data_IF_087701737782
#
_entry.id   IF_087701737782
#
_cell.length_a   1.000
_cell.length_b   1.000
_cell.length_c   1.000
_cell.angle_alpha   90.00
_cell.angle_beta   90.00
_cell.angle_gamma   90.00
#
_symmetry.space_group_name_H-M   'P 1'
#
loop_
_entity.id
_entity.type
_entity.pdbx_description
1 polymer ?
#
# COMPACT_ATOMS: atom_id res chain seq x y z
N UNK A 1 -19.22 3.02 62.50
CA UNK A 1 -18.54 1.94 61.77
C UNK A 1 -19.09 1.81 60.29
N UNK A 2 -19.93 2.69 59.77
CA UNK A 2 -20.38 2.08 58.33
C UNK A 2 -20.04 2.90 57.08
N UNK A 3 -18.66 3.97 57.61
CA UNK A 3 -18.05 4.51 56.45
C UNK A 3 -16.91 4.12 55.87
N UNK A 4 -16.45 2.97 56.25
CA UNK A 4 -15.17 2.43 56.22
C UNK A 4 -15.45 1.13 54.99
N UNK A 5 -16.22 0.51 55.08
CA UNK A 5 -16.47 -0.80 53.95
C UNK A 5 -16.57 0.39 52.46
N UNK A 6 -17.35 0.79 51.96
CA UNK A 6 -17.78 1.80 51.13
C UNK A 6 -16.65 2.57 50.18
N UNK A 7 -15.32 3.22 50.99
CA UNK A 7 -13.97 3.63 50.37
C UNK A 7 -13.63 2.75 49.85
N UNK A 8 -13.58 1.46 50.33
CA UNK A 8 -12.31 0.57 49.88
C UNK A 8 -13.05 -0.49 48.40
N UNK A 9 -14.34 -0.29 48.71
CA UNK A 9 -15.12 -0.95 47.12
C UNK A 9 -14.94 0.12 46.18
N UNK A 10 -15.19 1.50 46.10
CA UNK A 10 -14.71 2.64 45.57
C UNK A 10 -12.80 2.68 44.93
N UNK A 11 -12.37 2.17 46.11
CA UNK A 11 -10.98 2.34 45.75
C UNK A 11 -10.21 1.08 44.36
N UNK A 12 -11.31 -0.04 44.66
CA UNK A 12 -10.70 -1.61 44.29
C UNK A 12 -11.06 -1.30 42.77
N UNK A 13 -12.50 -0.73 42.48
CA UNK A 13 -12.87 -0.36 41.11
C UNK A 13 -12.41 0.42 40.36
N UNK A 14 -12.02 1.68 40.86
CA UNK A 14 -10.93 2.52 40.25
C UNK A 14 -9.35 1.77 40.03
N UNK A 15 -9.02 1.07 41.06
CA UNK A 15 -7.77 0.21 40.85
C UNK A 15 -8.27 -0.69 39.18
N UNK A 16 -9.11 -1.51 39.23
CA UNK A 16 -9.22 -2.29 38.25
C UNK A 16 -9.59 -1.32 37.21
N UNK A 17 -10.30 -0.43 36.81
CA UNK A 17 -10.79 0.29 36.07
C UNK A 17 -9.31 1.38 35.02
N UNK A 18 -8.52 1.60 35.97
CA UNK A 18 -7.04 2.00 35.61
C UNK A 18 -5.96 1.41 35.37
N UNK A 19 -6.28 0.11 35.71
CA UNK A 19 -5.76 -1.21 35.25
C UNK A 19 -5.99 -0.96 33.50
N UNK A 20 -7.38 -1.67 33.74
CA UNK A 20 -8.10 -2.05 32.03
C UNK A 20 -7.45 -1.04 30.96
N UNK A 21 -8.25 0.43 31.71
CA UNK A 21 -7.74 1.81 30.85
C UNK A 21 -6.31 1.78 30.62
N UNK A 22 -5.06 1.64 31.12
CA UNK A 22 -4.03 1.44 30.97
C UNK A 22 -3.90 0.09 29.63
N UNK A 23 -4.13 -0.95 29.85
CA UNK A 23 -3.72 -1.76 28.89
C UNK A 23 -4.46 -1.03 27.77
N UNK A 24 -5.47 -0.79 27.44
CA UNK A 24 -5.88 0.02 26.21
C UNK A 24 -5.51 0.89 25.79
N UNK A 25 -4.99 1.70 26.91
CA UNK A 25 -4.11 2.20 25.83
C UNK A 25 -2.86 2.21 25.27
N UNK A 26 -1.40 1.17 25.95
CA UNK A 26 -0.95 0.79 25.24
C UNK A 26 -1.42 -0.04 24.51
N UNK A 27 -2.55 -1.08 23.90
CA UNK A 27 -2.87 -1.33 22.86
C UNK A 27 -3.23 -0.65 22.26
N UNK A 28 -3.85 0.92 22.25
CA UNK A 28 -4.00 1.70 21.09
C UNK A 28 -2.51 2.43 20.48
N UNK A 29 -1.54 2.58 21.37
CA UNK A 29 -0.02 2.75 20.83
C UNK A 29 0.48 1.45 19.87
N UNK A 30 0.20 0.24 20.52
CA UNK A 30 0.82 -0.61 19.41
C UNK A 30 0.33 -1.30 18.44
N UNK A 31 -0.98 -0.86 18.56
CA UNK A 31 -1.65 -0.60 16.98
C UNK A 31 -1.48 0.46 15.97
N UNK A 32 -1.40 1.69 16.42
CA UNK A 32 -0.79 3.04 15.53
C UNK A 32 0.66 2.32 15.40
N UNK A 33 0.97 2.08 15.85
CA UNK A 33 2.60 1.77 15.45
C UNK A 33 2.52 0.32 14.38
N UNK A 34 1.39 -0.31 14.54
CA UNK A 34 1.66 -1.68 13.33
C UNK A 34 0.80 -1.28 12.19
N UNK A 35 0.01 -0.09 12.22
CA UNK A 35 -0.50 0.80 11.36
C UNK A 35 -0.69 -0.03 9.92
N UNK A 36 0.99 0.62 9.67
CA UNK A 36 1.36 0.69 8.16
C UNK A 36 1.72 -0.45 7.90
N UNK A 37 1.93 -1.76 8.59
CA UNK A 37 1.98 -3.18 8.22
C UNK A 37 1.15 -3.64 7.98
N UNK A 38 -0.66 -3.68 9.02
CA UNK A 38 -1.69 -4.18 8.33
C UNK A 38 -2.25 -3.21 6.78
N UNK A 39 -1.82 -2.18 7.06
CA UNK A 39 -2.85 -1.68 5.88
C UNK A 39 -1.76 -2.24 4.41
N UNK A 40 -0.44 -2.50 4.13
CA UNK A 40 0.42 -3.02 2.93
C UNK A 40 -0.05 -4.48 2.76
N UNK A 41 -0.19 -5.07 3.50
CA UNK A 41 -0.98 -6.57 4.18
C UNK A 41 -2.02 -6.34 3.20
N UNK A 42 -3.34 -5.72 3.70
CA UNK A 42 -4.83 -5.63 3.39
C UNK A 42 -4.54 -5.30 1.83
N UNK A 43 -3.72 -4.42 1.43
CA UNK A 43 -3.64 -3.94 -0.10
C UNK A 43 -3.78 -5.31 -0.63
N UNK A 44 -2.48 -6.02 -0.45
CA UNK A 44 -1.58 -7.12 -0.88
C UNK A 44 -2.93 -8.19 -1.36
N UNK A 45 -3.71 -8.32 -0.10
CA UNK A 45 -4.36 -8.90 0.03
C UNK A 45 -5.68 -9.02 -0.84
N UNK A 46 -5.96 -7.85 -1.23
CA UNK A 46 -6.74 -6.87 -2.01
C UNK A 46 -6.20 -6.85 -3.40
N UNK A 47 -4.86 -6.74 -3.88
CA UNK A 47 -4.25 -7.53 -5.49
C UNK A 47 -4.60 -8.74 -5.53
N UNK A 48 -4.76 -9.37 -4.81
CA UNK A 48 -4.46 -11.06 -5.09
C UNK A 48 -6.07 -11.43 -5.73
N UNK A 49 -6.91 -10.86 -4.66
CA UNK A 49 -8.70 -11.30 -4.50
C UNK A 49 -9.04 -10.15 -5.76
N UNK A 50 -8.81 -9.08 -5.70
CA UNK A 50 -9.53 -7.92 -6.84
C UNK A 50 -9.00 -8.30 -8.30
N UNK A 51 -7.62 -8.49 -7.82
CA UNK A 51 -7.05 -8.55 -9.20
C UNK A 51 -7.03 -7.25 -10.02
N UNK A 52 -7.17 -6.19 -9.36
CA UNK A 52 -6.93 -4.65 -10.08
C UNK A 52 -5.35 -5.03 -11.23
N UNK A 53 -4.17 -5.71 -10.88
CA UNK A 53 -3.03 -6.03 -11.76
C UNK A 53 -2.33 -7.24 -11.48
N UNK A 54 -2.09 -7.89 -12.51
CA UNK A 54 -1.50 -9.17 -12.04
C UNK A 54 0.11 -8.88 -12.69
N UNK A 55 0.61 -9.79 -12.10
CA UNK A 55 2.24 -10.22 -12.97
C UNK A 55 2.50 -10.10 -14.52
N UNK A 56 3.21 -9.58 -14.86
CA UNK A 56 3.58 -9.15 -16.48
C UNK A 56 2.60 -7.68 -16.90
N UNK A 57 1.63 -6.96 -15.73
CA UNK A 57 1.38 -5.95 -16.29
C UNK A 57 2.25 -4.59 -15.97
N UNK A 58 2.06 -3.75 -17.49
CA UNK A 58 2.83 -2.42 -16.59
C UNK A 58 2.10 -1.37 -15.74
N UNK A 59 2.19 -1.03 -14.54
CA UNK A 59 1.35 -0.50 -13.68
C UNK A 59 2.58 0.97 -14.00
N UNK A 60 1.65 2.28 -13.96
CA UNK A 60 2.21 3.96 -13.38
C UNK A 60 1.65 4.40 -11.92
N UNK A 61 2.42 4.55 -10.88
CA UNK A 61 2.11 5.16 -9.80
C UNK A 61 1.74 6.89 -10.49
N UNK A 62 0.77 7.65 -10.15
CA UNK A 62 0.70 8.93 -10.81
C UNK A 62 0.30 9.67 -9.53
N UNK A 63 2.01 10.45 -9.28
CA UNK A 63 1.70 10.78 -7.65
C UNK A 63 1.15 12.20 -7.48
N UNK A 64 1.22 13.00 -8.94
CA UNK A 64 0.66 14.42 -9.00
C UNK A 64 0.48 14.67 -10.83
N UNK A 65 -0.47 14.90 -11.24
CA UNK A 65 -0.37 15.56 -13.22
C UNK A 65 0.63 15.53 -13.41
N UNK A 66 1.44 16.70 -12.78
CA UNK A 66 2.64 17.12 -13.21
C UNK A 66 4.57 16.87 -12.83
N UNK A 67 4.12 15.40 -12.22
CA UNK A 67 5.35 14.65 -12.03
C UNK A 67 4.93 13.05 -12.57
N UNK A 68 6.13 12.93 -13.52
CA UNK A 68 6.10 11.45 -14.30
C UNK A 68 6.36 10.93 -12.82
N UNK A 69 5.43 9.76 -12.26
CA UNK A 69 5.14 8.95 -11.70
C UNK A 69 6.12 7.86 -11.57
N UNK A 70 5.78 6.43 -10.86
CA UNK A 70 6.65 5.27 -10.70
C UNK A 70 5.92 4.56 -11.86
N UNK A 71 6.50 4.53 -13.03
CA UNK A 71 6.21 4.07 -14.15
C UNK A 71 7.22 1.90 -14.30
N UNK A 72 6.71 1.25 -14.20
CA UNK A 72 7.27 -0.58 -13.89
C UNK A 72 6.07 -1.47 -14.52
N UNK A 73 6.83 -2.62 -15.19
CA UNK A 73 6.38 -3.79 -15.15
C UNK A 73 5.95 -4.65 -13.57
N UNK A 74 5.18 -5.41 -13.45
CA UNK A 74 5.28 -5.96 -12.22
C UNK A 74 5.61 -7.04 -12.32
N UNK A 75 6.78 -7.38 -11.40
CA UNK A 75 7.68 -8.70 -11.80
C UNK A 75 7.42 -9.54 -10.91
N UNK A 76 6.90 -8.66 -9.59
CA UNK A 76 6.62 -9.77 -8.02
C UNK A 76 5.52 -9.26 -7.61
N UNK A 77 4.69 -9.76 -6.75
CA UNK A 77 3.56 -9.32 -5.84
C UNK A 77 4.07 -9.91 -4.82
N UNK A 78 4.62 -9.35 -3.28
CA UNK A 78 4.91 -10.18 -2.01
C UNK A 78 3.75 -9.10 -1.08
N UNK A 79 3.80 -9.17 0.05
CA UNK A 79 2.79 -9.23 1.28
C UNK A 79 2.79 -7.85 1.34
N UNK A 80 3.92 -7.26 1.63
CA UNK A 80 4.46 -5.94 2.11
C UNK A 80 4.47 -4.67 0.51
N UNK A 81 5.40 -4.92 -0.66
CA UNK A 81 5.88 -4.51 -0.89
C UNK A 81 5.32 -5.40 -2.70
N UNK A 82 5.39 -4.62 -3.56
CA UNK A 82 5.30 -4.83 -5.21
C UNK A 82 6.57 -4.51 -5.97
N UNK A 83 7.16 -5.35 -6.44
CA UNK A 83 8.71 -5.26 -7.45
C UNK A 83 8.27 -4.76 -8.82
N UNK A 84 8.67 -3.63 -8.78
CA UNK A 84 8.36 -3.17 -10.77
C UNK A 84 9.62 -3.00 -10.85
N UNK A 85 9.56 -3.64 -12.31
CA UNK A 85 10.94 -3.58 -13.46
C UNK A 85 10.51 -2.43 -14.46
N UNK A 86 11.28 -1.48 -14.31
CA UNK A 86 11.52 0.28 -14.82
C UNK A 86 11.48 -0.65 -16.40
N UNK A 87 10.95 0.42 -17.70
CA UNK A 87 11.14 0.23 -18.96
C UNK A 87 12.80 0.26 -18.60
N UNK A 88 13.69 -0.32 -20.17
CA UNK A 88 14.76 0.09 -20.64
C UNK A 88 14.99 1.71 -20.90
N UNK A 89 14.35 2.30 -21.18
CA UNK A 89 14.10 4.09 -21.55
C UNK A 89 14.42 4.73 -19.88
N UNK A 90 13.94 3.88 -18.87
CA UNK A 90 13.66 4.80 -17.67
C UNK A 90 15.00 4.14 -16.89
N UNK A 91 15.84 3.14 -17.41
CA UNK A 91 17.35 3.04 -16.73
C UNK A 91 17.04 1.53 -16.14
N UNK A 92 15.79 0.78 -16.39
CA UNK A 92 15.55 -1.00 -15.73
C UNK A 92 15.83 -1.20 -14.66
N UNK A 93 15.87 -0.28 -13.48
CA UNK A 93 15.88 -0.71 -12.05
C UNK A 93 14.97 -1.18 -11.67
N UNK A 94 15.15 -1.98 -10.56
CA UNK A 94 13.86 -2.50 -9.66
C UNK A 94 13.09 -1.39 -8.72
N UNK A 95 12.28 -1.66 -8.71
CA UNK A 95 11.63 -0.42 -7.99
C UNK A 95 10.66 -1.24 -6.86
N UNK A 96 10.74 -0.92 -6.00
CA UNK A 96 9.67 -1.53 -4.85
C UNK A 96 8.56 -1.05 -4.03
N UNK A 97 7.54 -1.14 -4.42
CA UNK A 97 6.17 -0.37 -4.11
C UNK A 97 5.60 -0.41 -2.76
N UNK A 98 5.19 -0.22 -1.90
CA UNK A 98 4.29 -0.66 -0.64
C UNK A 98 3.23 -0.89 -1.28
N UNK A 99 2.41 -1.65 -0.76
CA UNK A 99 1.57 -2.19 -1.68
C UNK A 99 0.18 -1.38 -1.34
N UNK A 100 0.10 -0.67 0.32
CA UNK A 100 -0.52 0.66 0.30
C UNK A 100 -0.81 1.58 -0.68
N UNK A 101 0.21 2.00 -1.33
CA UNK A 101 0.67 2.98 -2.27
C UNK A 101 -0.34 3.02 -3.35
N UNK A 102 -0.39 1.71 -4.26
CA UNK A 102 -1.29 1.66 -4.91
C UNK A 102 -3.10 2.22 -4.97
N UNK A 103 -3.29 1.72 -3.47
CA UNK A 103 -4.57 2.40 -3.40
C UNK A 103 -4.57 3.58 -2.76
N UNK A 104 -3.39 4.47 -1.71
CA UNK A 104 -3.29 5.93 -1.90
C UNK A 104 -3.72 6.69 -3.11
N UNK A 105 -2.43 6.24 -4.33
CA UNK A 105 -2.45 7.18 -5.39
C UNK A 105 -3.07 6.70 -6.50
N UNK A 106 -3.19 7.42 -7.55
CA UNK A 106 -4.31 6.94 -8.85
C UNK A 106 -2.73 6.17 -9.80
N UNK A 107 -3.79 4.80 -10.04
CA UNK A 107 -2.97 3.74 -10.60
C UNK A 107 -3.40 3.93 -12.13
N UNK A 108 -2.65 3.43 -13.30
CA UNK A 108 -2.55 3.32 -14.66
C UNK A 108 -1.60 2.08 -14.90
N UNK A 109 -2.71 1.36 -15.54
CA UNK A 109 -2.91 0.04 -15.82
C UNK A 109 -2.58 0.04 -17.59
N UNK A 110 -1.74 -0.44 -18.06
CA UNK A 110 -1.45 -1.43 -19.48
C UNK A 110 -1.91 -2.70 -19.54
N UNK A 111 -2.50 -3.40 -19.71
CA UNK A 111 -2.49 -4.68 -20.24
C UNK A 111 -1.19 -5.20 -21.39
N UNK A 112 -1.02 -6.08 -21.20
CA UNK A 112 0.05 -7.01 -22.19
C UNK A 112 -0.43 -6.73 -23.46
N UNK A 113 -1.72 -6.79 -23.82
CA UNK A 113 -2.00 -6.24 -25.29
C UNK A 113 -2.25 -4.97 -25.78
N UNK A 114 -1.99 -4.26 -25.17
CA UNK A 114 -2.12 -2.60 -24.95
C UNK A 114 -0.94 -1.72 -25.42
N UNK A 115 0.46 -2.74 -25.18
CA UNK A 115 1.34 -2.26 -25.46
C UNK A 115 1.95 -2.36 -26.99
N UNK A 116 1.66 -3.78 -27.57
CA UNK A 116 1.78 -3.77 -29.09
C UNK A 116 1.22 -2.56 -29.95
N UNK A 117 0.23 -1.49 -29.76
CA UNK A 117 -0.15 -1.09 -30.87
C UNK A 117 0.66 0.51 -30.80
N UNK A 118 1.53 0.72 -29.49
CA UNK A 118 2.16 2.36 -30.07
C UNK A 118 3.49 1.87 -29.99
N UNK A 119 4.01 0.63 -29.81
CA UNK A 119 5.87 0.25 -30.27
C UNK A 119 5.20 0.41 -31.79
N UNK A 120 4.60 -0.14 -32.61
CA UNK A 120 4.49 -0.63 -33.92
C UNK A 120 3.97 1.34 -34.99
N UNK A 121 3.53 2.10 -34.05
CA UNK A 121 3.29 3.30 -34.47
C UNK A 121 4.03 4.16 -34.52
N UNK A 122 5.00 4.38 -33.23
CA UNK A 122 6.48 5.43 -32.91
C UNK A 122 7.75 5.21 -33.60
N UNK A 123 7.66 4.70 -35.06
CA UNK A 123 9.02 4.78 -35.79
C UNK A 123 8.67 4.41 -37.50
N UNK A 124 7.73 5.57 -37.85
CA UNK A 124 7.69 5.33 -39.20
C UNK A 124 8.81 7.18 -39.32
N UNK A 125 9.69 7.36 -39.46
CA UNK A 125 10.74 8.27 -40.20
C UNK A 125 10.00 8.78 -41.63
N UNK A 126 8.93 9.65 -41.81
CA UNK A 126 8.66 10.08 -43.00
C UNK A 126 10.06 10.27 -43.64
N UNK A 127 10.56 9.20 -44.53
CA UNK A 127 11.11 9.20 -45.45
C UNK A 127 10.59 9.17 -47.15
N UNK A 128 9.77 10.64 -47.33
CA UNK A 128 8.86 11.12 -48.36
C UNK A 128 10.54 11.77 -49.14
N UNK A 129 10.52 11.32 -50.25
CA UNK A 129 11.91 11.54 -51.10
C UNK A 129 11.14 13.40 -51.69
#
# INVERSE_FOLDING_TARGET
MFSSSAASEGVSATVLWTALSGFVAVAAVAFFAMWSVLSNLLCAILIFTIGPFRIGDMVELVDTLDKPGVKGRVVAINLMFTTLIETPEAGGALVQVPNSQFFQKSVRRWRGSDLFPQMVVAKQPDEQD
#
